data_IF_655155377420
#
_entry.id   IF_655155377420
#
_cell.length_a   1.000
_cell.length_b   1.000
_cell.length_c   1.000
_cell.angle_alpha   90.00
_cell.angle_beta   90.00
_cell.angle_gamma   90.00
#
_symmetry.space_group_name_H-M   'P 1'
#
loop_
_entity.id
_entity.type
_entity.pdbx_description
1 polymer ?
#
# COMPACT_ATOMS: atom_id res chain seq x y z
N UNK A 1 15.83 -1.79 -14.01
CA UNK A 1 14.70 -1.23 -13.44
C UNK A 1 14.70 -1.13 -12.22
N UNK A 2 15.37 -2.09 -11.33
CA UNK A 2 15.17 -2.33 -9.55
C UNK A 2 16.59 -1.37 -9.09
N UNK A 3 17.51 -0.75 -9.85
CA UNK A 3 18.34 -0.10 -9.44
C UNK A 3 18.28 1.35 -9.11
N UNK A 4 17.75 1.75 -10.42
CA UNK A 4 17.03 3.13 -10.52
C UNK A 4 16.02 3.26 -9.19
N UNK A 5 14.64 2.27 -8.85
CA UNK A 5 14.15 2.43 -7.89
C UNK A 5 14.58 2.61 -6.34
N UNK A 6 15.52 1.84 -6.23
CA UNK A 6 16.87 1.66 -4.78
C UNK A 6 17.25 3.24 -4.63
N UNK A 7 18.07 3.71 -5.73
CA UNK A 7 18.45 5.24 -5.43
C UNK A 7 17.34 6.20 -5.38
N UNK A 8 15.92 5.65 -6.07
CA UNK A 8 15.05 6.71 -5.30
C UNK A 8 14.60 6.74 -4.16
N UNK A 9 14.25 5.57 -3.81
CA UNK A 9 14.04 5.12 -2.75
C UNK A 9 14.82 5.71 -1.44
N UNK A 10 16.20 5.91 -1.65
CA UNK A 10 17.07 5.91 -0.85
C UNK A 10 17.15 7.54 -0.19
N UNK A 11 17.58 8.01 -1.65
CA UNK A 11 16.87 9.57 -1.75
C UNK A 11 15.52 10.57 -1.03
N UNK A 12 14.40 9.32 -0.98
CA UNK A 12 13.10 9.66 -1.31
C UNK A 12 13.18 9.89 0.89
N UNK A 13 14.10 8.74 1.02
CA UNK A 13 13.95 8.40 2.72
C UNK A 13 14.71 9.68 3.26
N UNK A 14 15.16 10.21 2.95
CA UNK A 14 16.24 11.69 3.27
C UNK A 14 15.10 12.35 3.59
N UNK A 15 13.67 12.32 3.03
CA UNK A 15 12.44 13.46 3.00
C UNK A 15 11.75 13.19 4.41
N UNK A 16 11.46 14.61 4.82
CA UNK A 16 10.54 14.63 6.04
C UNK A 16 9.35 15.01 5.85
N UNK A 17 8.44 14.70 4.94
CA UNK A 17 7.53 15.79 4.32
C UNK A 17 6.20 15.83 4.85
N UNK A 18 5.57 14.65 5.59
CA UNK A 18 4.21 14.09 6.15
C UNK A 18 4.34 14.48 7.30
N UNK A 19 3.47 15.07 7.93
CA UNK A 19 3.55 15.25 9.31
C UNK A 19 2.14 15.26 10.41
N UNK A 20 1.09 14.85 9.28
CA UNK A 20 -0.04 14.07 9.68
C UNK A 20 -1.10 13.68 8.53
N UNK A 21 -2.51 13.53 8.80
CA UNK A 21 -3.07 13.30 8.22
C UNK A 21 -4.45 14.73 7.73
N UNK A 22 -4.53 15.32 6.60
CA UNK A 22 -5.81 16.13 6.12
C UNK A 22 -7.10 15.39 6.62
N UNK A 23 -6.83 14.20 5.69
CA UNK A 23 -7.90 13.22 5.75
C UNK A 23 -8.21 12.29 5.70
N UNK A 24 -9.09 11.39 6.49
CA UNK A 24 -8.58 9.88 6.81
C UNK A 24 -9.95 9.32 5.96
N UNK A 25 -9.65 8.45 5.18
CA UNK A 25 -10.69 7.78 3.77
C UNK A 25 -10.79 6.50 4.71
N UNK A 26 -12.18 6.09 5.26
CA UNK A 26 -12.62 4.70 5.63
C UNK A 26 -12.09 4.05 4.87
N UNK A 27 -11.56 2.70 5.27
CA UNK A 27 -11.33 1.50 4.96
C UNK A 27 -12.27 1.05 4.13
N UNK A 28 -11.70 0.73 2.76
CA UNK A 28 -12.81 0.43 1.25
C UNK A 28 -12.45 -1.10 1.31
N UNK A 29 -11.82 -1.51 1.84
CA UNK A 29 -11.74 -3.32 1.91
C UNK A 29 -11.77 -3.89 3.24
N UNK A 30 -12.37 -5.33 3.11
CA UNK A 30 -12.64 -5.93 3.58
C UNK A 30 -12.01 -7.00 3.97
N UNK A 31 -10.85 -7.57 4.73
CA UNK A 31 -10.20 -8.40 5.27
C UNK A 31 -11.50 -9.98 5.38
N UNK A 32 -10.15 -11.07 5.21
CA UNK A 32 -10.76 -12.16 6.28
C UNK A 32 -10.97 -12.14 7.43
N UNK A 33 -12.18 -12.49 8.65
CA UNK A 33 -11.84 -12.98 10.07
C UNK A 33 -10.96 -14.31 10.51
N UNK A 34 -11.28 -15.01 9.04
CA UNK A 34 -10.53 -16.39 9.35
C UNK A 34 -9.23 -15.90 9.04
N UNK A 35 -8.62 -15.68 7.87
CA UNK A 35 -7.37 -15.57 7.86
C UNK A 35 -6.72 -14.29 8.98
N UNK A 36 -7.31 -13.77 9.18
CA UNK A 36 -6.99 -12.77 10.78
C UNK A 36 -6.37 -13.58 12.12
N UNK A 37 -7.42 -14.45 12.10
CA UNK A 37 -7.25 -15.78 13.15
C UNK A 37 -5.80 -16.28 12.61
N UNK A 38 -5.70 -17.10 11.45
CA UNK A 38 -4.52 -17.53 11.22
C UNK A 38 -3.31 -16.85 11.09
N UNK A 39 -3.27 -15.69 10.88
CA UNK A 39 -1.68 -14.76 10.84
C UNK A 39 -1.50 -14.80 12.25
N UNK A 40 -2.66 -14.58 13.16
CA UNK A 40 -2.40 -13.82 14.77
C UNK A 40 -1.81 -15.43 15.52
N UNK A 41 -2.66 -16.70 14.86
CA UNK A 41 -2.03 -18.24 15.50
C UNK A 41 -0.30 -18.68 15.09
N UNK A 42 0.28 -17.61 13.97
CA UNK A 42 1.42 -17.78 12.89
C UNK A 42 1.42 -19.03 12.22
N UNK A 43 0.16 -18.64 11.53
CA UNK A 43 -0.29 -19.84 10.09
C UNK A 43 -0.40 -18.69 8.98
N UNK A 44 0.79 -18.80 8.11
CA UNK A 44 1.11 -17.76 6.89
C UNK A 44 0.41 -18.43 5.83
N UNK A 45 -0.81 -18.15 5.04
CA UNK A 45 -0.70 -18.01 3.62
C UNK A 45 -0.53 -16.89 2.91
N UNK A 46 0.58 -17.27 1.65
CA UNK A 46 0.81 -15.97 1.02
C UNK A 46 1.29 -16.49 -0.42
N UNK A 47 0.78 -16.26 -1.63
CA UNK A 47 0.89 -16.41 -2.81
C UNK A 47 0.82 -18.01 -3.00
N UNK A 48 -0.19 -18.32 -2.73
CA UNK A 48 0.10 -20.23 -2.40
C UNK A 48 0.49 -21.57 -1.27
N UNK A 49 1.34 -20.31 -1.23
CA UNK A 49 2.78 -21.13 0.20
C UNK A 49 2.30 -20.76 1.41
N UNK A 50 2.53 -22.02 2.48
CA UNK A 50 1.61 -21.92 3.57
C UNK A 50 3.16 -22.04 4.82
N UNK A 51 3.14 -21.52 5.25
CA UNK A 51 4.27 -21.48 6.36
C UNK A 51 3.62 -21.40 7.90
N UNK A 52 4.40 -22.12 8.96
CA UNK A 52 3.61 -22.05 10.18
C UNK A 52 4.88 -21.78 10.71
N UNK A 53 4.69 -20.68 11.29
CA UNK A 53 5.56 -20.23 12.94
C UNK A 53 4.95 -19.21 14.08
N UNK A 54 4.48 -19.72 14.99
CA UNK A 54 4.37 -18.73 15.80
C UNK A 54 4.64 -17.83 17.10
N UNK A 55 5.91 -18.22 16.59
CA UNK A 55 6.86 -16.95 17.29
C UNK A 55 7.18 -15.96 15.88
N UNK A 56 7.81 -16.43 14.88
CA UNK A 56 8.06 -15.39 13.93
C UNK A 56 7.27 -14.34 13.48
N UNK A 57 8.22 -13.64 13.34
CA UNK A 57 7.27 -12.12 12.69
C UNK A 57 7.55 -12.54 11.13
N UNK A 58 6.36 -11.96 10.20
CA UNK A 58 6.62 -12.52 8.75
C UNK A 58 7.68 -12.10 7.73
N UNK A 59 8.14 -10.95 8.53
CA UNK A 59 9.72 -10.98 8.11
C UNK A 59 10.97 -11.51 8.11
N UNK A 60 10.66 -12.15 9.17
CA UNK A 60 11.89 -13.18 9.35
C UNK A 60 12.00 -14.55 9.09
N UNK A 61 10.91 -14.85 8.30
CA UNK A 61 10.61 -15.94 7.43
C UNK A 61 11.12 -15.88 6.40
N UNK A 62 11.95 -16.76 5.79
CA UNK A 62 13.23 -17.04 4.93
C UNK A 62 11.72 -17.57 3.27
N UNK A 63 11.04 -16.55 2.75
CA UNK A 63 10.23 -16.37 1.53
C UNK A 63 10.79 -17.82 0.58
N UNK A 64 9.48 -18.66 0.84
CA UNK A 64 9.41 -20.05 -0.07
C UNK A 64 9.59 -19.38 -2.02
N UNK A 65 9.17 -18.49 -1.84
CA UNK A 65 8.86 -17.96 -3.56
C UNK A 65 9.08 -16.23 -3.33
N UNK A 66 9.23 -16.05 -5.25
CA UNK A 66 9.79 -14.28 -5.06
C UNK A 66 8.10 -13.44 -4.76
N UNK A 67 6.95 -14.37 -5.39
CA UNK A 67 5.51 -14.12 -5.21
C UNK A 67 5.04 -14.04 -3.70
N UNK A 68 5.54 -14.68 -2.77
CA UNK A 68 5.27 -15.01 -1.37
C UNK A 68 5.90 -13.63 -0.78
N UNK A 69 7.29 -13.76 -1.03
CA UNK A 69 8.27 -12.17 -0.76
C UNK A 69 7.50 -10.96 -1.18
N UNK A 70 6.81 -10.60 -2.38
CA UNK A 70 6.10 -10.23 -2.82
C UNK A 70 4.73 -9.41 -2.33
N UNK A 71 3.76 -10.50 -2.14
CA UNK A 71 2.35 -9.81 -1.02
C UNK A 71 2.59 -9.75 0.38
N UNK A 72 3.98 -10.23 1.17
CA UNK A 72 3.72 -9.67 2.23
C UNK A 72 4.37 -8.15 1.82
N UNK A 73 5.37 -7.37 1.40
CA UNK A 73 5.82 -6.23 0.91
C UNK A 73 4.29 -5.72 0.45
N UNK A 74 3.21 -5.83 0.04
CA UNK A 74 1.85 -5.03 -0.46
C UNK A 74 1.11 -4.94 0.60
N UNK A 75 1.30 -5.59 2.35
CA UNK A 75 0.79 -5.50 3.23
C UNK A 75 -0.98 -5.45 3.11
N UNK A 76 -1.79 -6.66 2.57
CA UNK A 76 -2.42 -7.13 2.06
C UNK A 76 -3.34 -7.69 3.47
N UNK A 77 -2.31 -8.40 3.78
CA UNK A 77 -2.57 -9.03 4.96
C UNK A 77 -2.86 -8.07 6.47
N UNK A 78 -2.69 -6.55 6.02
CA UNK A 78 -3.21 -6.09 7.52
C UNK A 78 -5.14 -5.48 7.55
N UNK A 79 -5.73 -6.10 5.62
CA UNK A 79 -7.29 -5.85 5.90
C UNK A 79 -7.33 -7.37 6.66
N UNK A 80 -6.82 -8.32 6.86
CA UNK A 80 -7.44 -9.62 7.48
C UNK A 80 -7.56 -9.62 9.20
N UNK A 81 -6.17 -8.80 9.09
CA UNK A 81 -5.97 -8.17 11.27
C UNK A 81 -6.67 -7.46 11.45
N UNK A 82 -6.83 -6.23 10.70
CA UNK A 82 -8.54 -5.39 10.92
C UNK A 82 -9.82 -5.74 11.14
N UNK A 83 -9.78 -6.82 10.19
CA UNK A 83 -11.00 -7.54 10.24
C UNK A 83 -11.11 -8.86 11.74
N UNK A 84 -10.43 -9.11 12.06
CA UNK A 84 -9.77 -9.68 13.37
C UNK A 84 -10.70 -8.91 14.46
N UNK A 85 -9.68 -7.67 14.64
CA UNK A 85 -9.83 -6.80 14.96
C UNK A 85 -9.39 -6.46 16.96
N UNK A 86 -9.17 -7.88 16.77
CA UNK A 86 -8.90 -8.24 18.54
C UNK A 86 -7.24 -7.26 19.44
N UNK A 87 -7.14 -7.27 20.35
CA UNK A 87 -6.00 -6.19 20.52
C UNK A 87 -4.46 -7.27 20.23
N UNK A 88 -4.29 -8.41 20.00
CA UNK A 88 -3.38 -9.48 19.39
C UNK A 88 -3.41 -9.32 18.24
N UNK A 89 -4.37 -9.34 16.95
CA UNK A 89 -4.02 -8.67 15.71
C UNK A 89 -3.76 -7.22 15.56
N UNK A 90 -4.17 -6.10 16.51
CA UNK A 90 -3.59 -4.61 16.48
C UNK A 90 -2.33 -4.82 17.08
N UNK A 91 -2.15 -5.39 18.24
CA UNK A 91 -0.37 -5.61 18.32
C UNK A 91 0.69 -6.15 17.62
N UNK A 92 0.00 -7.27 17.02
CA UNK A 92 1.22 -7.92 15.58
C UNK A 92 0.98 -6.83 14.62
N UNK A 93 0.04 -6.78 14.15
CA UNK A 93 -0.13 -5.10 12.98
C UNK A 93 1.19 -4.44 13.27
N UNK A 94 0.48 -3.36 14.12
CA UNK A 94 1.66 -2.37 14.35
C UNK A 94 3.13 -2.81 14.91
N UNK A 95 3.01 -4.10 15.44
CA UNK A 95 5.06 -4.82 15.55
C UNK A 95 5.68 -5.07 14.30
N UNK A 96 5.00 -5.57 13.23
CA UNK A 96 5.01 -5.65 11.78
C UNK A 96 5.21 -4.69 11.19
N UNK A 97 4.41 -3.62 11.61
CA UNK A 97 4.75 -2.26 10.61
C UNK A 97 6.08 -1.58 11.34
N UNK A 98 6.36 -1.48 12.48
CA UNK A 98 7.62 -0.74 13.01
C UNK A 98 8.64 -1.74 12.80
N UNK A 99 8.57 -2.97 12.19
CA UNK A 99 10.00 -3.94 11.88
C UNK A 99 9.83 -3.24 10.45
N UNK A 100 8.77 -3.05 9.25
CA UNK A 100 8.79 -3.29 8.20
C UNK A 100 9.87 -1.69 8.07
N UNK A 101 9.02 -0.76 9.03
CA UNK A 101 9.80 0.54 8.88
C UNK A 101 11.21 0.66 9.11
N UNK A 102 11.75 -0.15 10.12
CA UNK A 102 13.24 -0.77 10.82
C UNK A 102 14.11 -1.32 9.23
N UNK A 103 13.56 -2.64 8.80
CA UNK A 103 14.47 -2.75 8.12
C UNK A 103 14.22 -2.36 7.31
N UNK A 104 13.02 -1.63 6.23
CA UNK A 104 13.25 -0.83 4.64
C UNK A 104 13.24 0.18 4.40
N UNK A 105 12.45 1.12 5.53
CA UNK A 105 12.40 2.46 5.17
C UNK A 105 13.60 3.25 5.02
N UNK A 106 14.56 3.03 5.21
CA UNK A 106 15.98 3.47 4.43
C UNK A 106 16.12 3.49 2.69
N UNK A 107 14.90 2.63 2.40
CA UNK A 107 15.08 2.74 0.61
C UNK A 107 15.53 1.32 0.51
N UNK A 108 15.92 0.16 1.61
CA UNK A 108 16.80 -0.58 1.19
C UNK A 108 15.52 -1.83 0.83
N UNK A 109 15.95 -3.29 0.47
CA UNK A 109 15.23 -4.27 0.22
C UNK A 109 14.03 -4.56 -0.78
N UNK A 110 13.24 -5.42 -0.96
CA UNK A 110 12.66 -5.83 -2.33
C UNK A 110 11.19 -4.74 -2.60
N UNK A 111 10.63 -4.33 -1.21
CA UNK A 111 9.24 -3.22 -1.04
C UNK A 111 9.13 -2.16 -1.54
N UNK A 112 10.65 -1.82 -2.54
CA UNK A 112 10.75 -0.59 -2.91
C UNK A 112 10.17 -0.67 -4.47
N UNK A 113 9.00 -1.17 -5.14
CA UNK A 113 8.58 -1.19 -6.56
C UNK A 113 7.34 -0.16 -6.15
N UNK A 114 6.96 0.57 -7.71
CA UNK A 114 6.06 1.61 -7.47
C UNK A 114 4.50 0.93 -7.27
N UNK A 115 4.09 -0.23 -7.83
CA UNK A 115 2.76 -1.15 -7.23
C UNK A 115 2.89 -1.33 -6.19
N UNK A 116 3.75 -2.50 -5.67
CA UNK A 116 3.92 -2.77 -3.65
C UNK A 116 3.96 -1.41 -3.19
N UNK A 117 4.66 -0.10 -3.49
CA UNK A 117 4.27 1.74 -2.33
C UNK A 117 3.03 1.66 -2.92
N UNK A 118 2.35 1.77 -3.87
CA UNK A 118 0.85 2.03 -3.83
C UNK A 118 -0.29 1.29 -3.02
N UNK A 119 -0.12 -0.18 -3.26
CA UNK A 119 -0.82 -1.02 -2.43
C UNK A 119 -0.89 -0.85 -0.66
N UNK A 120 0.57 -0.26 -0.44
CA UNK A 120 0.79 -0.58 0.85
C UNK A 120 0.91 1.23 1.16
N UNK A 121 1.01 2.05 0.42
CA UNK A 121 -0.21 3.54 0.83
C UNK A 121 -1.32 3.42 1.16
N UNK A 122 -2.01 2.91 0.29
CA UNK A 122 -3.58 2.50 0.03
C UNK A 122 -4.13 1.75 1.53
N UNK A 123 -3.31 0.76 1.91
CA UNK A 123 -3.40 -0.15 3.38
C UNK A 123 -3.40 0.74 4.55
N UNK A 124 -1.98 1.18 4.54
CA UNK A 124 -1.83 1.92 5.63
C UNK A 124 -2.58 3.32 6.18
N UNK A 125 -2.90 4.08 4.72
CA UNK A 125 -4.07 4.89 5.03
C UNK A 125 -5.03 4.74 5.52
N UNK A 126 -5.39 3.51 4.68
CA UNK A 126 -7.35 2.99 5.29
C UNK A 126 -7.06 2.47 6.95
N UNK A 127 -6.22 2.30 6.92
CA UNK A 127 -6.09 1.39 8.49
C UNK A 127 -5.51 2.67 9.73
N UNK A 128 -5.29 3.42 9.61
CA UNK A 128 -4.88 4.59 10.25
C UNK A 128 -4.59 4.26 11.24
N UNK A 129 -6.28 4.04 11.77
CA UNK A 129 -7.14 4.45 12.99
C UNK A 129 -6.48 3.17 13.87
N UNK A 130 -6.78 1.98 13.31
CA UNK A 130 -6.28 0.53 13.97
C UNK A 130 -4.87 0.55 14.35
N UNK A 131 -4.04 1.18 12.95
CA UNK A 131 -2.70 0.93 13.43
C UNK A 131 -2.04 2.27 14.38
N UNK A 132 -2.50 3.33 14.69
CA UNK A 132 -2.21 4.60 15.16
C UNK A 132 -3.06 4.51 17.08
N UNK A 133 -4.22 3.65 16.92
CA UNK A 133 -4.65 3.68 18.24
C UNK A 133 -3.68 2.75 19.33
N UNK A 134 -3.66 3.94 19.93
CA UNK A 134 -2.53 3.81 21.24
C UNK A 134 -0.89 4.09 21.13
N UNK A 135 -0.75 4.28 19.82
CA UNK A 135 0.79 4.64 19.17
C UNK A 135 1.01 6.45 19.75
N UNK A 136 1.97 6.89 20.15
CA UNK A 136 2.36 7.83 20.36
C UNK A 136 3.68 8.72 20.07
N UNK A 137 4.18 9.94 19.77
CA UNK A 137 5.69 10.14 20.32
C UNK A 137 6.13 9.73 18.55
N UNK A 138 7.25 8.54 18.85
CA UNK A 138 8.32 8.61 17.66
C UNK A 138 7.50 7.15 17.12
N UNK A 139 6.63 6.44 17.21
CA UNK A 139 5.94 5.26 16.38
C UNK A 139 5.16 6.36 15.44
N UNK A 140 4.30 7.25 15.92
CA UNK A 140 3.50 8.10 14.70
C UNK A 140 4.31 8.75 14.61
N UNK A 141 5.41 9.74 14.60
CA UNK A 141 6.49 10.44 13.62
C UNK A 141 7.09 9.15 12.71
N UNK A 142 7.41 8.40 13.01
CA UNK A 142 8.12 7.33 11.84
C UNK A 142 7.36 6.59 11.17
N UNK A 143 6.18 6.75 11.15
CA UNK A 143 4.56 6.46 10.81
C UNK A 143 4.52 7.39 9.48
N UNK A 144 4.26 8.35 9.91
CA UNK A 144 4.17 9.28 9.12
C UNK A 144 5.34 10.19 8.08
N UNK A 145 6.91 9.97 8.40
CA UNK A 145 7.65 9.91 7.76
C UNK A 145 7.84 9.11 6.75
N UNK A 146 7.25 7.49 7.12
CA UNK A 146 7.45 6.52 6.20
C UNK A 146 6.54 6.66 5.19
N UNK A 147 5.23 7.07 5.42
CA UNK A 147 4.50 7.89 4.35
C UNK A 147 4.56 8.63 3.19
N UNK A 148 5.21 9.55 3.96
CA UNK A 148 5.47 10.74 3.13
C UNK A 148 7.05 10.32 1.89
N UNK A 149 7.66 9.42 2.56
CA UNK A 149 9.02 8.58 1.56
C UNK A 149 8.17 8.03 0.83
N UNK A 150 7.49 7.44 1.27
CA UNK A 150 6.57 6.41 -0.15
C UNK A 150 6.34 7.06 -1.01
N UNK A 151 4.95 8.25 -0.62
CA UNK A 151 4.85 9.02 -1.46
C UNK A 151 5.83 9.97 -2.35
N UNK A 152 6.54 10.48 -2.43
CA UNK A 152 7.70 11.25 -2.74
C UNK A 152 8.53 9.72 -3.81
N UNK A 153 8.69 8.59 -3.32
CA UNK A 153 9.42 7.47 -4.47
C UNK A 153 8.70 7.64 -5.29
N UNK A 154 7.53 7.25 -4.79
CA UNK A 154 6.14 6.82 -6.47
C UNK A 154 5.71 7.87 -6.84
N UNK A 155 5.77 9.19 -6.65
CA UNK A 155 5.34 10.15 -7.48
C UNK A 155 6.71 11.03 -8.43
N UNK A 156 7.80 9.89 -8.24
CA UNK A 156 9.28 10.01 -9.44
C UNK A 156 9.48 8.49 -10.19
N UNK A 157 8.72 7.40 -9.85
CA UNK A 157 8.63 6.03 -10.24
C UNK A 157 7.54 5.87 -10.51
N UNK A 158 5.79 5.90 -10.16
CA UNK A 158 5.04 5.25 -11.14
C UNK A 158 5.09 4.89 -12.64
N UNK A 159 5.94 5.44 -13.06
CA UNK A 159 6.36 5.33 -14.14
C UNK A 159 6.57 4.00 -15.01
N UNK A 160 8.11 3.37 -13.63
CA UNK A 160 8.22 2.46 -14.04
C UNK A 160 7.93 1.30 -13.23
N UNK A 161 6.54 1.25 -13.03
CA UNK A 161 5.40 0.05 -13.00
C UNK A 161 5.03 -0.30 -14.48
N UNK A 162 5.02 -1.94 -14.70
CA UNK A 162 4.19 -2.27 -15.42
C UNK A 162 3.14 -1.73 -15.68
N UNK A 163 2.87 -1.31 -17.56
CA UNK A 163 1.77 -1.11 -17.99
C UNK A 163 0.16 -1.95 -17.39
N UNK A 164 -0.64 -1.36 -17.09
CA UNK A 164 -2.35 -2.42 -16.53
C UNK A 164 -2.20 -2.66 -15.05
N UNK A 165 -2.38 -3.24 -14.48
CA UNK A 165 -2.84 -3.57 -12.99
C UNK A 165 -1.68 -2.68 -11.67
N UNK A 166 -0.43 -2.83 -11.89
CA UNK A 166 0.46 -2.83 -11.34
C UNK A 166 1.10 -0.59 -11.10
N UNK A 167 0.67 -0.25 -12.48
CA UNK A 167 0.36 1.53 -12.81
C UNK A 167 -1.00 1.97 -12.06
N UNK A 168 -1.49 1.45 -12.12
CA UNK A 168 -3.36 1.34 -11.47
C UNK A 168 -2.97 1.55 -9.83
N UNK A 169 -2.08 0.32 -9.14
CA UNK A 169 -1.98 0.24 -8.31
C UNK A 169 -1.05 1.78 -7.68
N UNK A 170 -0.03 1.83 -8.46
CA UNK A 170 0.93 2.93 -8.04
C UNK A 170 0.67 4.67 -7.93
N UNK A 171 -0.82 4.84 -9.00
CA UNK A 171 -0.98 5.99 -9.19
C UNK A 171 -2.67 5.89 -8.06
N UNK A 172 -3.21 4.73 -8.00
CA UNK A 172 -4.29 5.10 -7.20
C UNK A 172 -3.57 5.45 -5.38
N UNK A 173 -2.26 4.19 -5.47
CA UNK A 173 -1.88 4.92 -3.96
C UNK A 173 -1.06 6.64 -3.65
N UNK A 174 -0.77 7.15 -5.05
CA UNK A 174 -0.33 8.79 -5.18
C UNK A 174 -1.78 9.23 -4.78
N UNK A 175 -2.86 8.89 -5.50
CA UNK A 175 -3.97 10.00 -5.42
C UNK A 175 -4.29 9.91 -3.75
N UNK A 176 -4.67 8.44 -3.64
CA UNK A 176 -4.38 8.04 -1.98
C UNK A 176 -3.84 9.68 -0.91
N UNK A 177 -2.87 9.04 -1.03
CA UNK A 177 -1.39 9.63 -0.10
C UNK A 177 -1.67 11.08 -0.61
N UNK A 178 -1.81 11.67 -1.47
CA UNK A 178 -2.10 13.19 -1.70
C UNK A 178 -3.14 13.68 -1.03
N UNK A 179 -4.37 12.95 -1.25
CA UNK A 179 -5.73 13.63 -0.43
C UNK A 179 -5.36 12.97 1.30
N UNK A 180 -4.67 12.51 1.63
CA UNK A 180 -4.40 12.64 2.76
C UNK A 180 -3.66 12.76 3.51
N UNK A 181 -2.41 13.05 3.23
CA UNK A 181 -1.47 13.87 4.14
C UNK A 181 -1.06 14.81 3.61
N UNK A 182 -0.62 15.68 5.01
CA UNK A 182 -0.27 16.80 4.94
C UNK A 182 1.25 17.09 4.24
N UNK A 183 0.90 18.02 3.42
CA UNK A 183 2.08 18.65 1.99
C UNK A 183 2.28 17.52 0.88
N UNK A 184 1.39 16.65 0.46
CA UNK A 184 1.50 15.89 -0.26
C UNK A 184 0.33 16.13 -1.12
N UNK A 185 -0.29 17.19 -1.46
CA UNK A 185 -1.98 17.72 -2.09
C UNK A 185 -1.46 18.30 -3.50
N UNK A 186 -0.33 18.32 -3.70
CA UNK A 186 -0.10 18.94 -5.15
C UNK A 186 0.53 17.32 -6.08
N UNK A 187 0.13 16.73 -5.49
CA UNK A 187 0.87 14.66 -6.42
C UNK A 187 -0.85 14.10 -6.84
N UNK A 188 -1.74 15.07 -6.18
CA UNK A 188 -3.36 15.20 -6.68
C UNK A 188 -3.52 15.06 -7.86
N UNK A 189 -3.17 16.03 -8.39
CA UNK A 189 -3.34 16.21 -9.88
C UNK A 189 -2.93 15.73 -10.90
N UNK A 190 -1.28 15.62 -10.93
CA UNK A 190 -1.04 15.34 -12.23
C UNK A 190 -0.85 13.58 -11.58
N UNK A 191 -1.37 13.12 -10.47
CA UNK A 191 -1.69 11.47 -10.75
C UNK A 191 -3.23 10.85 -11.18
N UNK A 192 -3.95 11.92 -10.89
CA UNK A 192 -5.29 11.93 -11.32
C UNK A 192 -5.38 11.74 -13.18
N UNK A 193 -4.03 12.91 -13.89
CA UNK A 193 -3.84 12.92 -15.41
C UNK A 193 -3.62 11.44 -15.66
N UNK A 194 -2.16 11.25 -15.13
CA UNK A 194 -1.54 9.81 -15.41
C UNK A 194 -2.44 8.95 -15.58
N UNK A 195 -3.33 8.85 -14.01
CA UNK A 195 -4.36 7.50 -13.83
C UNK A 195 -5.48 7.85 -15.15
N UNK A 196 -5.98 9.00 -15.53
CA UNK A 196 -7.07 9.14 -16.96
C UNK A 196 -6.57 7.96 -18.11
N UNK A 197 -4.91 8.84 -18.44
CA UNK A 197 -4.45 8.49 -19.66
C UNK A 197 -4.52 7.07 -19.49
N UNK A 198 -4.16 5.80 -18.25
CA UNK A 198 -3.75 4.96 -18.24
C UNK A 198 -5.02 3.72 -18.54
N UNK A 199 -6.11 4.65 -17.89
CA UNK A 199 -7.40 4.20 -18.35
C UNK A 199 -7.64 4.37 -19.93
N UNK A 200 -7.46 5.12 -20.62
CA UNK A 200 -7.40 5.51 -22.04
C UNK A 200 -6.60 4.56 -22.95
N UNK A 201 -5.39 4.42 -21.93
CA UNK A 201 -4.26 3.21 -22.67
C UNK A 201 -4.69 1.45 -22.68
N UNK A 202 -5.09 1.16 -21.47
CA UNK A 202 -5.64 -0.03 -20.80
C UNK A 202 -6.80 -0.52 -20.84
N UNK A 203 -7.54 0.19 -21.11
CA UNK A 203 -9.39 0.02 -21.24
C UNK A 203 -10.16 0.39 -22.22
N UNK A 204 -10.39 -0.78 -23.04
CA UNK A 204 -11.28 -0.80 -24.50
C UNK A 204 -12.36 0.22 -24.63
N UNK A 205 -13.07 0.70 -25.53
CA UNK A 205 -14.76 1.34 -25.55
C UNK A 205 -15.96 0.16 -24.63
N UNK A 206 -15.72 -1.21 -24.56
CA UNK A 206 -16.21 -2.19 -24.20
C UNK A 206 -16.10 -1.95 -22.55
N UNK A 207 -15.01 -2.12 -21.71
CA UNK A 207 -14.40 -1.94 -20.25
C UNK A 207 -13.35 -3.13 -20.85
N UNK A 208 -13.18 -3.50 -21.56
CA UNK A 208 -11.96 -5.00 -21.41
C UNK A 208 -10.11 -4.17 -21.36
N UNK A 209 -9.75 -5.06 -20.37
CA UNK A 209 -8.10 -5.33 -20.35
C UNK A 209 -7.60 -5.99 -21.33
N UNK A 210 -6.29 -5.66 -21.39
CA UNK A 210 -5.39 -6.52 -22.68
C UNK A 210 -4.99 -7.90 -22.40
N UNK A 211 -4.58 -8.51 -20.84
CA UNK A 211 -4.82 -9.46 -20.29
C UNK A 211 -5.77 -10.43 -20.46
N UNK A 212 -7.00 -9.87 -20.90
CA UNK A 212 -8.42 -10.45 -20.26
C UNK A 212 -8.77 -11.49 -19.39
N UNK A 213 -7.97 -11.61 -18.37
CA UNK A 213 -8.04 -11.94 -16.63
C UNK A 213 -9.51 -10.94 -16.16
N UNK A 214 -10.29 -11.79 -15.87
CA UNK A 214 -11.73 -10.98 -15.02
C UNK A 214 -11.29 -10.88 -13.30
N UNK A 215 -9.73 -11.40 -12.99
CA UNK A 215 -9.49 -11.45 -11.55
C UNK A 215 -8.74 -9.31 -11.74
N UNK A 216 -7.85 -9.60 -12.52
CA UNK A 216 -7.07 -8.24 -12.53
C UNK A 216 -8.48 -7.36 -13.28
N UNK A 217 -9.54 -7.27 -14.42
CA UNK A 217 -9.76 -6.74 -14.47
C UNK A 217 -10.60 -6.08 -13.29
N UNK A 218 -11.20 -6.83 -12.28
CA UNK A 218 -12.04 -6.90 -11.15
C UNK A 218 -11.17 -5.72 -10.07
N UNK A 219 -10.18 -6.05 -9.91
CA UNK A 219 -8.85 -4.99 -9.50
C UNK A 219 -8.71 -4.14 -10.05
N UNK A 220 -8.75 -3.74 -11.17
CA UNK A 220 -8.51 -2.39 -11.64
C UNK A 220 -9.89 -1.60 -11.41
N UNK A 221 -10.73 -2.30 -12.02
CA UNK A 221 -12.35 -1.41 -11.51
C UNK A 221 -12.43 -1.07 -9.66
N UNK A 222 -12.13 -1.76 -8.97
CA UNK A 222 -11.47 -1.72 -7.35
C UNK A 222 -11.23 -0.30 -7.31
N UNK A 223 -9.93 -0.44 -7.76
CA UNK A 223 -9.02 1.15 -7.50
C UNK A 223 -9.47 1.84 -8.48
N UNK A 224 -9.73 1.96 -9.59
CA UNK A 224 -10.64 3.18 -10.36
C UNK A 224 -11.76 3.64 -9.21
N UNK A 225 -12.62 2.73 -8.48
CA UNK A 225 -13.79 3.17 -8.20
C UNK A 225 -13.28 3.90 -6.57
N UNK A 226 -12.08 3.25 -5.90
CA UNK A 226 -11.69 3.59 -4.91
C UNK A 226 -10.89 5.56 -5.14
N UNK A 227 -10.47 5.18 -6.07
CA UNK A 227 -10.06 6.65 -6.45
C UNK A 227 -10.84 7.72 -6.51
N UNK A 228 -11.86 6.90 -7.54
CA UNK A 228 -13.33 8.22 -7.48
C UNK A 228 -13.95 8.87 -6.42
N UNK A 229 -14.12 7.51 -5.04
CA UNK A 229 -14.58 8.40 -4.29
C UNK A 229 -14.13 8.81 -3.29
N UNK A 230 -12.73 9.17 -3.29
CA UNK A 230 -11.57 9.90 -2.34
C UNK A 230 -11.34 11.10 -3.32
N UNK A 231 -12.07 11.21 -4.68
CA UNK A 231 -11.66 12.59 -5.24
C UNK A 231 -13.19 12.93 -4.67
N UNK A 232 -14.12 12.59 -4.76
CA UNK A 232 -15.34 13.02 -4.69
C UNK A 232 -15.82 13.25 -2.84
N UNK A 233 -14.84 12.37 -2.31
CA UNK A 233 -14.95 13.09 -0.67
C UNK A 233 -14.32 14.38 -0.72
N UNK A 234 -13.16 14.15 -1.45
CA UNK A 234 -12.84 15.68 -1.47
C UNK A 234 -12.83 16.83 -2.13
N UNK A 235 -14.25 17.03 -2.23
CA UNK A 235 -14.95 17.42 -2.84
C UNK A 235 -14.07 17.86 -4.92
N UNK A 236 -13.17 16.89 -5.09
CA UNK A 236 -12.85 16.96 -6.37
C UNK A 236 -13.23 16.27 -7.45
N UNK A 237 -14.71 16.44 -7.99
CA UNK A 237 -15.36 15.79 -8.52
C UNK A 237 -14.80 15.65 -10.11
N UNK A 238 -14.36 14.50 -10.15
CA UNK A 238 -13.63 13.83 -11.64
C UNK A 238 -15.12 13.68 -12.70
#
# INVERSE_FOLDING_TARGET
>A
MRWANRRHARRASRACPATGFVSQPEPRTIGSYARGKQLVAGNFLFAGHHVTDPDASIWQITPPSAAFAEEIQGFAWLDDLASLGDHEARKRAQAWLAEWIALYGSGKGPGWTPDLAGRRLIRWISHALFLMSGQEGNDSFAFFRSLGQQTIFLSHRWQAAAPGLPRFEALTGLIYAGLSLTGMEGHVDPAMQALARECADQIDDQGGIPTRNPEELLEVFTLLNWAAMALSEAGRMA
#
